data_IF_575213862809
#
_entry.id   IF_575213862809
#
_cell.length_a   1.000
_cell.length_b   1.000
_cell.length_c   1.000
_cell.angle_alpha   90.00
_cell.angle_beta   90.00
_cell.angle_gamma   90.00
#
_symmetry.space_group_name_H-M   'P 1'
#
loop_
_entity.id
_entity.type
_entity.pdbx_description
1 polymer ?
#
# COMPACT_ATOMS: atom_id res chain seq x y z
N UNK A 1 50.14 23.14 -16.04
CA UNK A 1 49.11 23.31 -15.36
C UNK A 1 47.80 23.18 -16.75
N UNK A 2 46.90 22.52 -16.40
CA UNK A 2 45.96 22.23 -17.51
C UNK A 2 45.15 21.33 -16.59
N UNK A 3 44.13 21.27 -16.72
CA UNK A 3 43.11 21.73 -17.79
C UNK A 3 41.71 22.01 -17.63
N UNK A 4 41.03 22.62 -18.62
CA UNK A 4 39.82 22.35 -19.18
C UNK A 4 38.53 22.93 -18.61
N UNK A 5 37.85 23.95 -20.22
CA UNK A 5 36.80 24.50 -20.04
C UNK A 5 35.07 23.59 -20.03
N UNK A 6 34.50 24.11 -19.39
CA UNK A 6 32.84 23.83 -19.99
C UNK A 6 32.34 24.63 -21.62
N UNK A 7 31.33 24.26 -22.08
CA UNK A 7 30.51 24.06 -22.29
C UNK A 7 29.42 23.27 -23.18
N UNK A 8 28.19 23.16 -22.75
CA UNK A 8 26.98 23.02 -23.83
C UNK A 8 27.14 21.59 -24.23
N UNK A 9 25.97 20.69 -24.33
CA UNK A 9 24.44 21.11 -24.48
C UNK A 9 23.50 20.09 -24.98
N UNK A 10 22.77 20.30 -24.55
CA UNK A 10 21.29 19.32 -25.94
C UNK A 10 20.59 17.61 -25.09
N UNK A 11 19.22 18.15 -24.81
CA UNK A 11 18.50 17.05 -25.10
C UNK A 11 18.92 16.13 -26.26
N UNK A 12 19.20 14.68 -26.37
CA UNK A 12 18.26 13.90 -27.20
C UNK A 12 17.18 12.54 -26.77
N UNK A 13 15.80 13.12 -27.38
CA UNK A 13 14.89 11.70 -27.58
C UNK A 13 15.88 10.88 -28.21
N UNK A 14 15.57 9.77 -27.48
CA UNK A 14 15.74 8.38 -28.89
C UNK A 14 14.60 7.81 -28.98
N UNK A 15 14.18 7.50 -30.47
CA UNK A 15 12.93 7.18 -30.63
C UNK A 15 12.93 5.49 -30.51
N UNK A 16 11.75 4.96 -30.45
CA UNK A 16 11.62 3.70 -31.00
C UNK A 16 12.14 2.69 -31.82
N UNK A 17 12.36 1.31 -31.67
CA UNK A 17 12.66 0.42 -32.80
C UNK A 17 13.99 -0.24 -33.06
N UNK A 18 14.39 -1.27 -32.78
CA UNK A 18 14.79 -2.37 -33.48
C UNK A 18 14.72 -3.85 -32.56
N UNK A 19 13.92 -4.88 -33.12
CA UNK A 19 13.91 -5.73 -32.76
C UNK A 19 14.92 -6.71 -32.83
N UNK A 20 16.15 -6.95 -31.83
CA UNK A 20 17.12 -7.64 -32.33
C UNK A 20 16.96 -9.21 -31.51
N UNK A 21 16.96 -10.46 -31.77
CA UNK A 21 17.14 -11.40 -31.10
C UNK A 21 18.38 -11.25 -31.06
N UNK A 22 19.12 -11.87 -29.85
CA UNK A 22 20.61 -11.71 -29.63
C UNK A 22 20.86 -12.25 -27.94
N UNK A 23 20.47 -13.18 -27.10
CA UNK A 23 21.12 -13.00 -25.77
C UNK A 23 21.44 -11.79 -24.79
N UNK A 24 20.51 -11.32 -24.22
CA UNK A 24 20.78 -10.86 -23.17
C UNK A 24 20.09 -11.72 -22.15
N UNK A 25 21.58 -12.05 -21.15
CA UNK A 25 21.46 -12.25 -20.23
C UNK A 25 20.37 -11.52 -19.25
N UNK A 26 19.33 -12.43 -18.63
CA UNK A 26 18.34 -11.83 -17.77
C UNK A 26 19.14 -11.22 -16.51
N UNK A 27 19.42 -10.22 -16.55
CA UNK A 27 19.90 -10.14 -15.06
C UNK A 27 18.92 -10.49 -14.33
N UNK A 28 19.08 -11.21 -13.45
CA UNK A 28 18.38 -11.58 -11.95
C UNK A 28 18.47 -10.22 -11.05
N UNK A 29 17.61 -9.19 -11.63
CA UNK A 29 17.64 -8.16 -11.17
C UNK A 29 17.20 -8.74 -9.43
N UNK A 30 17.67 -8.80 -8.45
CA UNK A 30 17.38 -9.47 -7.23
C UNK A 30 15.78 -9.13 -7.02
N UNK A 31 14.92 -9.87 -7.34
CA UNK A 31 13.26 -10.38 -6.70
C UNK A 31 13.16 -9.73 -5.17
N UNK A 32 12.79 -8.51 -5.04
CA UNK A 32 12.77 -7.84 -3.95
C UNK A 32 12.03 -8.45 -3.20
N UNK A 33 11.78 -9.76 -2.05
CA UNK A 33 11.23 -10.15 -1.52
C UNK A 33 10.08 -9.03 -0.70
N UNK A 34 8.99 -8.99 -0.87
CA UNK A 34 8.21 -8.42 0.13
C UNK A 34 8.35 -8.50 1.46
N UNK A 35 8.53 -7.39 2.08
CA UNK A 35 8.44 -7.35 3.31
C UNK A 35 7.57 -8.48 4.14
N UNK A 36 7.90 -9.58 4.75
CA UNK A 36 6.89 -10.28 5.59
C UNK A 36 6.02 -10.12 6.43
N UNK A 37 5.51 -10.60 7.24
CA UNK A 37 4.86 -9.85 8.25
C UNK A 37 5.56 -10.30 9.37
N UNK A 38 6.25 -10.91 9.36
CA UNK A 38 7.78 -11.53 10.06
C UNK A 38 8.48 -10.45 10.15
N UNK A 39 8.67 -9.61 9.24
CA UNK A 39 10.08 -8.34 9.46
C UNK A 39 9.29 -7.41 10.13
N UNK A 40 7.70 -7.17 10.27
CA UNK A 40 7.52 -6.26 10.79
C UNK A 40 6.75 -6.43 12.41
N UNK A 41 6.49 -7.73 12.79
CA UNK A 41 6.34 -8.19 13.93
C UNK A 41 7.90 -8.26 14.56
N UNK A 42 9.18 -8.45 13.91
CA UNK A 42 10.29 -8.59 14.40
C UNK A 42 10.76 -6.50 14.94
N UNK A 43 10.19 -6.03 14.13
CA UNK A 43 10.51 -4.42 13.67
C UNK A 43 9.46 -4.07 15.19
N UNK A 44 8.44 -4.66 15.32
CA UNK A 44 7.17 -4.15 16.49
C UNK A 44 7.96 -4.75 17.70
N UNK A 45 8.66 -5.84 17.84
CA UNK A 45 9.21 -6.33 18.79
C UNK A 45 10.38 -5.18 19.65
N UNK A 46 10.90 -4.73 18.54
CA UNK A 46 12.46 -3.95 18.75
C UNK A 46 11.60 -2.50 19.04
N UNK A 47 10.61 -2.00 18.65
CA UNK A 47 10.28 -0.73 18.68
C UNK A 47 9.32 -0.51 19.65
N UNK A 48 8.30 -1.42 20.19
CA UNK A 48 7.48 -1.55 21.00
C UNK A 48 7.60 -2.81 22.43
N UNK A 49 7.89 -3.39 22.09
CA UNK A 49 8.19 -4.79 22.84
C UNK A 49 7.21 -5.56 22.27
N UNK A 50 6.30 -5.24 21.10
CA UNK A 50 5.33 -6.33 20.12
C UNK A 50 4.33 -6.01 20.80
N UNK A 51 4.01 -5.00 21.78
CA UNK A 51 2.51 -4.08 21.83
C UNK A 51 2.19 -3.39 20.96
N UNK A 52 1.14 -3.83 20.12
CA UNK A 52 0.58 -3.30 18.96
C UNK A 52 -0.60 -1.48 19.06
N UNK A 53 -0.75 -2.08 20.50
CA UNK A 53 -1.62 -1.12 20.95
C UNK A 53 -1.00 0.21 22.30
N UNK A 54 0.43 0.10 22.21
CA UNK A 54 1.25 0.99 23.02
C UNK A 54 0.55 2.47 22.69
N UNK A 55 0.69 2.79 23.78
CA UNK A 55 0.60 4.45 23.85
C UNK A 55 0.77 5.25 25.69
N UNK A 56 2.54 5.17 25.52
CA UNK A 56 2.88 5.71 26.99
C UNK A 56 3.05 6.88 27.14
N UNK A 57 2.75 7.98 25.97
CA UNK A 57 2.65 9.44 26.21
C UNK A 57 4.42 9.72 26.11
N UNK A 58 4.97 9.02 24.83
CA UNK A 58 6.39 9.30 24.75
C UNK A 58 6.01 10.21 23.58
N UNK A 59 4.70 10.41 22.47
CA UNK A 59 4.80 11.20 21.24
C UNK A 59 4.22 10.02 20.16
N UNK A 60 5.06 9.05 20.55
CA UNK A 60 4.98 7.84 19.25
C UNK A 60 3.66 6.87 19.68
N UNK A 61 2.63 5.91 18.86
CA UNK A 61 1.99 5.15 19.03
C UNK A 61 1.92 3.84 18.25
N UNK A 62 1.36 2.96 18.80
CA UNK A 62 1.55 1.65 18.38
C UNK A 62 2.35 0.85 18.35
N UNK A 63 2.70 -0.46 17.71
CA UNK A 63 3.34 -1.56 17.57
C UNK A 63 4.75 -0.83 16.76
N UNK A 64 4.73 -0.18 15.50
CA UNK A 64 5.83 -0.07 14.83
C UNK A 64 6.44 1.75 15.57
N UNK A 65 5.79 2.03 16.71
CA UNK A 65 5.81 3.52 17.19
C UNK A 65 5.70 4.65 15.74
N UNK A 66 4.71 5.04 15.53
CA UNK A 66 4.12 5.93 14.51
C UNK A 66 4.07 7.41 15.08
N UNK A 67 4.62 8.61 14.64
CA UNK A 67 4.73 9.94 15.00
C UNK A 67 2.85 10.21 14.59
N UNK A 68 2.43 11.17 15.49
CA UNK A 68 1.08 11.45 14.58
C UNK A 68 1.14 12.11 12.93
N UNK A 69 2.13 12.75 12.88
CA UNK A 69 2.08 13.64 11.49
C UNK A 69 2.44 12.09 10.59
N UNK A 70 3.31 11.29 10.60
CA UNK A 70 3.63 10.30 9.66
C UNK A 70 2.27 9.46 9.68
N UNK A 71 1.54 9.42 10.76
CA UNK A 71 0.38 8.11 10.93
C UNK A 71 -0.06 8.64 9.78
N UNK A 72 -0.80 10.35 9.84
CA UNK A 72 -1.58 10.95 9.17
C UNK A 72 -1.34 11.33 7.61
N UNK A 73 -0.39 11.43 7.44
CA UNK A 73 0.70 11.62 6.04
C UNK A 73 0.43 10.57 5.40
N UNK A 74 0.36 9.11 5.86
CA UNK A 74 0.22 7.87 4.98
C UNK A 74 -0.58 7.33 5.43
N UNK A 75 -1.68 7.98 5.67
CA UNK A 75 -3.04 7.37 5.36
C UNK A 75 -3.90 6.59 6.28
N UNK A 76 -2.88 6.43 7.53
CA UNK A 76 -3.55 5.79 8.89
C UNK A 76 -4.73 6.69 9.17
N UNK A 77 -5.11 7.80 9.56
CA UNK A 77 -6.36 8.36 9.79
C UNK A 77 -7.88 7.64 8.98
N UNK A 78 -7.85 6.46 8.23
CA UNK A 78 -8.95 6.36 7.63
C UNK A 78 -9.15 4.54 8.31
N UNK A 79 -8.18 4.52 8.82
CA UNK A 79 -8.19 3.12 10.27
C UNK A 79 -8.47 3.57 11.44
N UNK A 80 -8.04 4.62 11.72
CA UNK A 80 -7.85 5.25 13.30
C UNK A 80 -7.28 6.45 13.75
N UNK A 81 -7.76 7.53 14.75
CA UNK A 81 -7.20 8.75 15.03
C UNK A 81 -5.44 8.60 15.38
N UNK A 82 -5.44 7.26 15.81
CA UNK A 82 -3.82 7.05 15.81
C UNK A 82 -3.47 5.73 15.70
N UNK A 83 -2.43 5.60 15.47
CA UNK A 83 -1.94 3.89 15.40
C UNK A 83 -1.74 3.16 16.38
N UNK A 84 -2.04 3.53 17.43
CA UNK A 84 -2.39 2.53 19.11
C UNK A 84 -3.65 2.45 18.73
N UNK A 85 -4.66 2.86 18.48
CA UNK A 85 -6.20 2.34 17.90
C UNK A 85 -6.77 1.55 16.84
N UNK A 86 -5.67 1.22 15.98
CA UNK A 86 -5.51 0.34 14.88
C UNK A 86 -4.81 -0.74 14.85
N UNK A 87 -5.91 -1.93 14.61
CA UNK A 87 -5.16 -3.12 14.46
C UNK A 87 -3.80 -2.88 13.77
N UNK A 88 -2.67 -4.12 14.14
CA UNK A 88 -1.94 -5.02 14.03
C UNK A 88 -1.65 -4.60 12.18
N UNK A 89 -2.71 -5.17 11.95
CA UNK A 89 -2.70 -5.44 10.40
C UNK A 89 -2.72 -3.74 9.52
N UNK A 90 -3.47 -2.67 10.22
CA UNK A 90 -3.37 -1.83 9.66
C UNK A 90 -2.65 -0.67 9.75
N UNK A 91 -1.72 -1.01 11.19
CA UNK A 91 -0.45 0.09 11.25
C UNK A 91 0.37 -0.88 10.20
N UNK A 92 0.92 -2.14 10.01
CA UNK A 92 1.63 -2.20 8.65
C UNK A 92 1.42 -1.90 7.81
N UNK A 93 -0.26 -2.18 7.35
CA UNK A 93 -0.35 -1.28 6.06
C UNK A 93 0.04 -0.11 5.40
N UNK A 94 0.01 0.96 6.70
CA UNK A 94 0.23 2.34 6.79
C UNK A 94 1.87 2.37 6.86
N UNK A 95 2.91 1.48 7.56
CA UNK A 95 4.12 1.29 7.58
C UNK A 95 4.34 0.73 6.16
N UNK A 96 3.83 -0.17 5.52
CA UNK A 96 4.41 -0.48 3.62
C UNK A 96 4.06 0.97 2.59
N UNK A 97 3.58 1.86 2.99
CA UNK A 97 3.22 3.22 2.55
C UNK A 97 4.68 3.73 2.75
N UNK A 98 4.82 3.76 4.16
CA UNK A 98 6.22 4.85 4.60
C UNK A 98 7.47 4.03 3.91
N UNK A 99 7.25 2.86 3.83
CA UNK A 99 8.56 1.79 3.17
C UNK A 99 8.83 1.77 1.72
N UNK A 100 7.44 2.48 0.96
CA UNK A 100 7.62 2.66 -0.36
C UNK A 100 8.46 3.95 -0.50
N UNK A 101 7.80 4.82 0.30
CA UNK A 101 8.06 6.34 0.15
C UNK A 101 9.78 6.83 0.36
N UNK A 102 10.40 6.32 2.19
CA UNK A 102 11.35 6.55 2.95
C UNK A 102 12.46 5.17 3.01
N UNK A 103 11.70 4.30 2.85
CA UNK A 103 12.68 3.16 2.84
C UNK A 103 12.47 2.56 4.63
N UNK A 104 13.89 1.29 4.46
CA UNK A 104 13.65 1.23 6.05
C UNK A 104 14.60 2.41 6.99
N UNK A 105 14.77 3.25 6.42
CA UNK A 105 15.21 4.60 7.03
C UNK A 105 14.10 5.33 8.04
N UNK A 106 12.90 5.31 7.88
CA UNK A 106 12.11 5.58 8.51
C UNK A 106 11.89 4.67 10.29
N UNK A 107 12.55 3.75 10.26
CA UNK A 107 12.90 3.24 11.50
C UNK A 107 14.12 2.36 11.67
N UNK A 108 15.16 3.43 11.70
CA UNK A 108 16.48 3.40 11.27
C UNK A 108 17.58 2.59 12.45
N UNK A 109 16.72 2.70 13.60
CA UNK A 109 17.72 2.33 14.98
C UNK A 109 17.37 0.60 14.52
N UNK A 110 15.91 0.26 14.61
CA UNK A 110 15.85 -1.28 14.58
C UNK A 110 15.96 -1.70 13.32
N UNK A 111 15.65 -1.28 12.56
CA UNK A 111 15.65 -1.78 10.63
C UNK A 111 17.45 -2.20 10.91
N UNK A 112 17.76 -1.55 10.70
CA UNK A 112 19.61 -1.62 10.93
C UNK A 112 20.20 -3.11 12.08
N UNK A 113 19.26 -2.81 13.34
CA UNK A 113 19.73 -4.31 14.06
C UNK A 113 18.90 -5.33 13.33
N UNK A 114 17.95 -5.23 13.14
CA UNK A 114 17.28 -6.35 12.07
C UNK A 114 17.63 -6.85 11.03
N UNK A 115 18.27 -5.96 10.46
CA UNK A 115 19.42 -6.21 9.00
C UNK A 115 17.99 -6.16 7.82
N UNK A 116 16.72 -5.28 8.12
CA UNK A 116 15.42 -5.70 7.30
C UNK A 116 16.28 -4.64 5.92
N UNK A 117 15.89 -5.38 4.75
CA UNK A 117 15.98 -4.78 3.14
C UNK A 117 15.41 -5.34 2.74
N UNK A 118 13.97 -5.82 3.07
CA UNK A 118 12.54 -6.13 2.18
C UNK A 118 11.96 -5.36 1.44
N UNK A 119 11.42 -5.22 0.08
CA UNK A 119 10.82 -4.35 -0.62
C UNK A 119 9.39 -4.00 0.32
N UNK A 120 8.69 -2.78 -0.06
CA UNK A 120 7.35 -2.35 0.22
C UNK A 120 6.44 -3.16 -0.77
N UNK A 121 5.21 -3.92 0.03
CA UNK A 121 4.23 -4.56 -1.31
C UNK A 121 3.15 -3.88 -0.16
N UNK A 122 2.43 -2.99 -0.53
CA UNK A 122 1.19 -1.88 -0.30
C UNK A 122 0.04 -2.88 0.03
N UNK A 123 -0.80 -3.03 1.22
CA UNK A 123 -1.24 -4.21 1.51
C UNK A 123 -2.89 -3.27 1.97
N UNK A 124 -3.38 -3.84 1.46
CA UNK A 124 -5.26 -3.39 0.98
C UNK A 124 -6.23 -4.18 2.43
N UNK A 125 -5.86 -3.35 3.71
CA UNK A 125 -6.40 -3.53 5.06
C UNK A 125 -7.74 -3.07 4.96
N UNK A 126 -8.75 -4.19 4.97
CA UNK A 126 -10.35 -3.44 4.86
C UNK A 126 -10.16 -3.97 6.14
N UNK A 127 -9.81 -3.25 7.18
CA UNK A 127 -10.34 -3.03 8.60
C UNK A 127 -11.11 -2.17 9.26
N UNK A 128 -11.55 -1.37 8.54
CA UNK A 128 -12.78 -0.70 8.42
C UNK A 128 -14.10 -1.28 7.40
N UNK A 129 -13.57 -2.06 6.54
CA UNK A 129 -15.23 -2.23 5.50
C UNK A 129 -16.23 -3.14 6.10
N UNK A 130 -17.54 -3.06 5.92
CA UNK A 130 -18.66 -3.90 6.14
C UNK A 130 -17.75 -5.75 6.76
N UNK A 131 -18.12 -6.74 7.28
CA UNK A 131 -17.64 -8.16 7.29
C UNK A 131 -17.99 -8.35 5.87
N UNK A 132 -19.11 -7.87 4.71
CA UNK A 132 -19.41 -8.99 3.88
C UNK A 132 -18.42 -8.24 2.54
N UNK A 133 -18.04 -7.06 2.75
CA UNK A 133 -16.53 -6.45 1.70
C UNK A 133 -15.47 -7.22 2.28
N UNK A 134 -15.59 -7.30 3.63
CA UNK A 134 -14.17 -8.17 4.02
C UNK A 134 -14.26 -9.70 3.74
N UNK A 135 -15.26 -9.90 3.62
CA UNK A 135 -15.29 -11.83 3.03
C UNK A 135 -14.72 -11.59 1.52
N UNK A 136 -15.49 -10.91 0.66
CA UNK A 136 -14.93 -10.74 -0.76
C UNK A 136 -13.65 -10.48 -1.28
N UNK A 137 -13.10 -9.26 -0.41
CA UNK A 137 -11.38 -9.15 -0.53
C UNK A 137 -10.89 -10.40 0.02
N UNK A 138 -11.19 -11.01 1.14
CA UNK A 138 -10.60 -11.93 1.40
C UNK A 138 -10.16 -12.91 0.54
N UNK A 139 -11.50 -13.54 -0.04
CA UNK A 139 -11.80 -14.66 -1.44
C UNK A 139 -10.58 -13.93 -2.32
N UNK A 140 -10.33 -12.41 -2.52
CA UNK A 140 -9.43 -12.05 -3.73
C UNK A 140 -7.51 -12.19 -3.77
N UNK A 141 -7.07 -12.61 -2.66
CA UNK A 141 -5.77 -12.41 -2.78
C UNK A 141 -5.49 -11.37 -2.50
N UNK A 142 -4.29 -11.37 -1.90
CA UNK A 142 -2.96 -10.02 -1.03
C UNK A 142 -3.14 -8.82 -1.57
N UNK A 143 -3.20 -8.90 -3.19
CA UNK A 143 -2.89 -7.81 -3.70
C UNK A 143 -4.16 -6.71 -4.00
N UNK A 144 -3.86 -5.74 -3.81
CA UNK A 144 -4.90 -4.60 -3.66
C UNK A 144 -5.72 -3.98 -5.53
N UNK A 145 -5.14 -4.73 -6.84
CA UNK A 145 -5.69 -5.04 -7.96
C UNK A 145 -7.13 -6.14 -7.76
N UNK A 146 -6.69 -7.47 -7.00
CA UNK A 146 -7.62 -8.38 -6.74
C UNK A 146 -8.66 -7.86 -6.37
N UNK A 147 -8.05 -7.39 -4.75
CA UNK A 147 -9.51 -6.51 -3.64
C UNK A 147 -10.07 -5.73 -4.71
N UNK A 148 -9.45 -4.70 -5.30
CA UNK A 148 -10.53 -4.08 -6.16
C UNK A 148 -11.43 -4.46 -7.37
N UNK A 149 -11.00 -5.18 -7.84
CA UNK A 149 -11.44 -6.49 -9.07
C UNK A 149 -12.01 -7.03 -8.75
N UNK A 150 -12.40 -7.77 -7.09
CA UNK A 150 -13.34 -8.49 -6.44
C UNK A 150 -14.38 -7.92 -5.82
N UNK A 151 -14.71 -6.56 -5.32
CA UNK A 151 -15.49 -5.33 -5.04
C UNK A 151 -16.34 -4.67 -6.27
N UNK A 152 -15.02 -4.39 -7.59
CA UNK A 152 -15.77 -4.03 -8.53
C UNK A 152 -17.09 -5.04 -9.06
N UNK A 153 -16.18 -6.42 -9.34
CA UNK A 153 -17.55 -7.22 -9.81
C UNK A 153 -18.52 -7.61 -8.81
N UNK A 154 -18.46 -7.66 -7.79
CA UNK A 154 -19.68 -7.70 -6.70
C UNK A 154 -20.78 -6.55 -6.77
N UNK A 155 -20.19 -5.43 -7.19
CA UNK A 155 -20.94 -4.36 -7.50
C UNK A 155 -21.79 -4.59 -8.73
N UNK A 156 -20.65 -4.82 -9.68
CA UNK A 156 -21.57 -4.83 -11.23
C UNK A 156 -22.49 -6.11 -11.14
N UNK A 157 -22.10 -7.52 -9.92
CA UNK A 157 -23.67 -8.01 -10.28
C UNK A 157 -24.31 -7.87 -9.41
N UNK A 158 -24.35 -7.27 -8.51
CA UNK A 158 -25.72 -6.65 -7.65
C UNK A 158 -26.88 -5.77 -8.57
N UNK A 159 -25.91 -4.52 -9.09
CA UNK A 159 -26.23 -4.16 -10.32
C UNK A 159 -27.20 -4.43 -11.27
N UNK A 160 -26.77 -5.34 -11.79
CA UNK A 160 -27.35 -5.90 -12.77
C UNK A 160 -28.45 -7.20 -12.19
N UNK A 161 -28.40 -7.09 -10.93
CA UNK A 161 -29.40 -8.57 -10.65
C UNK A 161 -30.50 -7.66 -10.68
N UNK A 162 -30.67 -6.37 -10.10
CA UNK A 162 -31.72 -5.35 -9.90
C UNK A 162 -32.01 -4.46 -11.03
N UNK A 163 -31.37 -4.43 -12.55
CA UNK A 163 -31.57 -4.63 -14.01
C UNK A 163 -31.34 -2.90 -14.24
N UNK A 164 -30.37 -2.37 -13.36
CA UNK A 164 -29.74 -1.48 -13.05
C UNK A 164 -28.13 -0.88 -13.54
N UNK A 165 -27.46 -0.34 -14.69
CA UNK A 165 -26.18 -0.35 -14.92
C UNK A 165 -25.29 0.46 -13.95
N UNK A 166 -24.17 -0.10 -13.82
CA UNK A 166 -23.02 0.56 -12.68
C UNK A 166 -23.00 2.22 -13.21
N UNK A 167 -22.96 2.61 -12.34
CA UNK A 167 -22.78 4.56 -11.79
C UNK A 167 -21.58 4.53 -13.00
N UNK A 168 -21.23 5.40 -13.47
CA UNK A 168 -20.20 5.62 -14.56
C UNK A 168 -19.17 6.32 -13.84
N UNK A 169 -19.31 7.18 -12.42
CA UNK A 169 -18.86 7.59 -11.22
C UNK A 169 -17.93 6.18 -10.89
N UNK A 170 -18.41 4.95 -10.22
CA UNK A 170 -17.84 4.33 -9.88
C UNK A 170 -16.96 3.03 -10.75
N UNK A 171 -17.15 3.43 -12.35
CA UNK A 171 -16.75 3.04 -13.05
C UNK A 171 -15.18 3.64 -13.58
N UNK A 172 -15.06 4.89 -13.66
CA UNK A 172 -14.13 5.60 -13.41
C UNK A 172 -12.90 5.71 -12.30
N UNK A 173 -13.62 6.28 -11.53
CA UNK A 173 -12.68 5.16 -10.10
C UNK A 173 -12.29 4.02 -10.22
N UNK A 174 -12.86 2.96 -10.86
CA UNK A 174 -12.33 1.72 -10.74
C UNK A 174 -10.81 1.54 -11.72
N UNK A 175 -11.71 2.43 -12.64
CA UNK A 175 -10.33 2.25 -13.63
C UNK A 175 -8.85 3.40 -13.50
N UNK A 176 -9.23 4.53 -12.28
CA UNK A 176 -8.33 4.97 -12.40
C UNK A 176 -7.43 4.62 -10.91
N UNK A 177 -7.95 3.99 -10.53
CA UNK A 177 -7.47 3.14 -8.72
C UNK A 177 -7.42 1.83 -8.95
N UNK A 178 -7.37 1.13 -9.73
CA UNK A 178 -7.47 -0.40 -9.52
C UNK A 178 -6.58 -1.00 -8.77
N UNK A 179 -5.31 -0.43 -8.94
CA UNK A 179 -4.48 -0.74 -8.03
C UNK A 179 -4.25 -0.19 -6.35
N UNK A 180 -5.14 0.44 -6.25
CA UNK A 180 -5.35 1.12 -4.99
C UNK A 180 -6.81 0.68 -4.11
N UNK A 181 -6.69 -0.40 -4.02
CA UNK A 181 -7.81 -0.36 -3.46
C UNK A 181 -8.66 0.57 -2.22
N UNK A 182 -8.21 0.58 -1.08
CA UNK A 182 -7.51 1.67 -0.25
C UNK A 182 -8.55 2.93 -0.77
N UNK A 183 -8.04 3.74 -1.99
CA UNK A 183 -8.43 4.83 -2.62
C UNK A 183 -9.91 4.64 -3.57
N UNK A 184 -10.00 3.24 -3.83
CA UNK A 184 -11.26 2.76 -4.82
C UNK A 184 -12.35 2.63 -3.71
N UNK A 185 -12.04 1.87 -2.31
CA UNK A 185 -13.41 1.69 -1.85
C UNK A 185 -13.42 3.22 -0.96
N UNK A 186 -12.51 3.52 -0.25
CA UNK A 186 -13.18 4.98 0.29
C UNK A 186 -13.74 5.86 -0.42
N UNK A 187 -13.25 6.38 -1.65
CA UNK A 187 -14.46 6.97 -2.86
C UNK A 187 -15.53 6.37 -3.23
N UNK A 188 -15.75 4.82 -3.06
CA UNK A 188 -17.03 4.56 -3.48
C UNK A 188 -17.47 4.34 -1.94
N UNK A 189 -17.33 4.27 -0.83
CA UNK A 189 -17.57 3.42 0.38
C UNK A 189 -19.02 3.77 0.11
N UNK A 190 -19.82 4.49 0.35
CA UNK A 190 -21.49 5.02 0.35
C UNK A 190 -22.13 4.17 -0.48
N UNK A 191 -21.43 4.38 -1.88
CA UNK A 191 -22.02 2.84 -2.76
C UNK A 191 -22.23 1.66 -3.30
N UNK A 192 -20.97 1.61 -2.44
CA UNK A 192 -20.48 -0.10 -2.15
C UNK A 192 -21.28 -0.89 -0.65
N UNK A 193 -21.35 0.02 0.17
CA UNK A 193 -21.99 -0.19 1.80
C UNK A 193 -23.90 -0.43 1.17
N UNK A 194 -23.84 0.62 0.82
CA UNK A 194 -25.27 0.49 0.40
C UNK A 194 -25.65 -0.73 -0.50
N UNK A 195 -24.95 -1.15 -1.73
CA UNK A 195 -25.22 -1.63 -2.87
C UNK A 195 -25.04 -3.14 -2.22
N UNK A 196 -24.24 -3.21 -1.65
CA UNK A 196 -23.18 -4.84 -1.20
C UNK A 196 -23.95 -5.12 0.24
N UNK A 197 -24.65 -4.29 1.47
CA UNK A 197 -25.52 -4.79 2.14
C UNK A 197 -25.73 -3.99 2.93
N UNK A 198 -25.86 -3.00 3.21
CA UNK A 198 -27.18 -2.14 3.73
C UNK A 198 -28.13 -2.18 3.39
#
# INVERSE_FOLDING_TARGET
>A
MARHAKPNRTFAKFAASTVVLGTATALLAPQASAAPDSDWDRLAQCESGGNWAINTGNGYYGGLQFSPSTWSAYGGQQYAASASQASREQQIAVAENVLAAQGWGAWPSCSARLGLNSASTPRSVVGSAPAQVQAIVASAGDSSEAASDAVYNALKGRFSAMGMPMPAQVDSFYNAYRGDFNTFYTANRETIDTVLGM
#
